data_IF_622348743565
#
_entry.id   IF_622348743565
#
_cell.length_a   1.000
_cell.length_b   1.000
_cell.length_c   1.000
_cell.angle_alpha   90.00
_cell.angle_beta   90.00
_cell.angle_gamma   90.00
#
_symmetry.space_group_name_H-M   'P 1'
#
loop_
_entity.id
_entity.type
_entity.pdbx_description
1 polymer ?
#
# COMPACT_ATOMS: atom_id res chain seq x y z
N UNK A 1 21.60 -56.76 53.68
CA UNK A 1 21.90 -55.17 53.58
C UNK A 1 21.97 -54.86 51.78
N UNK A 2 21.78 -55.28 50.76
CA UNK A 2 21.99 -54.72 49.49
C UNK A 2 20.49 -54.67 49.22
N UNK A 3 19.57 -55.29 49.64
CA UNK A 3 17.92 -55.23 49.47
C UNK A 3 17.82 -54.41 50.21
N UNK A 4 17.58 -53.74 50.84
CA UNK A 4 17.51 -52.47 52.21
C UNK A 4 17.56 -51.37 50.96
N UNK A 5 18.95 -51.32 50.16
CA UNK A 5 19.47 -50.07 49.47
C UNK A 5 19.05 -50.12 48.31
N UNK A 6 18.87 -50.45 47.83
CA UNK A 6 17.62 -50.72 46.60
C UNK A 6 16.24 -50.34 46.64
N UNK A 7 15.63 -50.77 48.55
CA UNK A 7 14.30 -50.32 47.67
C UNK A 7 14.71 -49.00 48.67
N UNK A 8 14.93 -48.18 49.63
CA UNK A 8 15.65 -47.19 49.81
C UNK A 8 15.74 -45.75 48.61
N UNK A 9 16.67 -46.67 47.56
CA UNK A 9 16.96 -45.54 46.57
C UNK A 9 15.77 -45.69 45.65
N UNK A 10 14.51 -46.63 45.29
CA UNK A 10 13.77 -46.59 44.83
C UNK A 10 12.49 -45.70 45.07
N UNK A 11 12.50 -45.47 46.08
CA UNK A 11 11.24 -44.95 46.92
C UNK A 11 12.15 -43.44 46.88
N UNK A 12 13.24 -43.43 47.20
CA UNK A 12 14.13 -41.93 46.71
C UNK A 12 13.74 -41.18 45.50
N UNK A 13 13.77 -42.07 44.45
CA UNK A 13 13.50 -42.20 43.14
C UNK A 13 12.12 -41.46 43.01
N UNK A 14 11.19 -42.23 43.31
CA UNK A 14 9.79 -41.94 43.34
C UNK A 14 9.66 -40.99 43.89
N UNK A 15 10.02 -40.66 44.77
CA UNK A 15 9.09 -39.07 45.58
C UNK A 15 9.77 -38.06 45.16
N UNK A 16 11.03 -37.76 44.35
CA UNK A 16 11.65 -36.85 43.32
C UNK A 16 10.79 -36.76 42.31
N UNK A 17 10.44 -38.08 41.84
CA UNK A 17 9.86 -37.70 40.24
C UNK A 17 8.02 -37.31 40.90
N UNK A 18 7.71 -37.52 41.97
CA UNK A 18 6.45 -37.49 42.31
C UNK A 18 6.71 -35.61 42.79
N UNK A 19 7.39 -35.05 42.96
CA UNK A 19 7.76 -33.63 43.32
C UNK A 19 7.91 -33.03 42.28
N UNK A 20 8.41 -33.41 41.10
CA UNK A 20 8.63 -32.68 40.24
C UNK A 20 7.86 -33.18 38.92
N UNK A 21 6.28 -33.56 39.44
CA UNK A 21 4.83 -33.83 38.71
C UNK A 21 4.64 -32.19 38.89
N UNK A 22 3.96 -31.25 37.89
CA UNK A 22 3.93 -29.90 38.24
C UNK A 22 2.35 -30.43 38.76
N UNK A 23 2.45 -30.03 39.96
CA UNK A 23 1.13 -29.66 40.85
C UNK A 23 0.63 -28.33 39.69
N UNK A 24 -0.33 -28.71 38.58
CA UNK A 24 -1.76 -28.47 38.98
C UNK A 24 -0.97 -26.61 37.56
N UNK A 25 -1.03 -27.06 36.53
CA UNK A 25 -0.60 -25.10 36.01
C UNK A 25 -1.55 -23.88 36.25
N UNK A 26 -0.55 -23.25 36.91
CA UNK A 26 -0.91 -21.66 37.21
C UNK A 26 -2.54 -21.04 37.08
N UNK A 27 -2.65 -21.81 35.43
CA UNK A 27 -4.09 -21.34 34.96
C UNK A 27 -5.52 -22.11 35.22
N UNK A 28 -5.15 -23.12 36.36
CA UNK A 28 -6.19 -23.90 36.77
C UNK A 28 -6.75 -23.69 38.38
N UNK A 29 -5.29 -23.25 39.10
CA UNK A 29 -5.82 -22.68 40.51
C UNK A 29 -6.58 -21.42 40.38
N UNK A 30 -7.14 -20.45 39.22
CA UNK A 30 -7.43 -19.48 39.29
C UNK A 30 -8.86 -19.63 39.10
N UNK A 31 -9.40 -20.97 38.62
CA UNK A 31 -10.43 -21.78 38.03
C UNK A 31 -11.21 -21.81 38.95
N UNK A 32 -10.74 -22.15 40.79
CA UNK A 32 -11.09 -23.32 41.71
C UNK A 32 -10.75 -22.31 42.62
N UNK A 33 -10.51 -21.03 42.81
CA UNK A 33 -10.34 -20.09 43.83
C UNK A 33 -11.24 -19.04 44.18
N UNK A 34 -12.33 -19.62 44.66
CA UNK A 34 -13.50 -18.32 45.23
C UNK A 34 -12.86 -17.37 45.61
N UNK A 35 -12.65 -16.29 45.00
CA UNK A 35 -12.35 -14.94 45.38
C UNK A 35 -12.76 -14.56 46.99
N UNK A 36 -12.10 -13.98 47.62
CA UNK A 36 -12.50 -13.74 49.43
C UNK A 36 -13.56 -12.50 48.81
N UNK A 37 -15.11 -12.97 49.54
CA UNK A 37 -15.98 -11.95 49.82
C UNK A 37 -15.42 -9.99 50.04
N UNK A 38 -16.16 -9.34 49.42
CA UNK A 38 -15.65 -7.78 49.17
C UNK A 38 -16.01 -7.23 50.62
N UNK A 39 -15.08 -6.43 51.72
CA UNK A 39 -15.74 -6.10 52.73
C UNK A 39 -16.90 -5.03 52.70
N UNK A 40 -17.29 -5.12 54.33
CA UNK A 40 -19.12 -4.45 53.77
C UNK A 40 -18.48 -2.69 53.55
N UNK A 41 -19.34 -2.45 53.00
CA UNK A 41 -19.38 -0.99 52.30
C UNK A 41 -19.88 -0.34 54.02
N UNK A 42 -19.09 0.10 55.19
CA UNK A 42 -19.56 1.36 55.90
C UNK A 42 -20.18 2.11 55.29
N UNK A 43 -21.08 2.77 56.02
CA UNK A 43 -22.10 3.68 55.42
C UNK A 43 -21.18 4.71 55.09
N UNK A 44 -21.19 5.79 54.31
CA UNK A 44 -20.62 6.70 53.98
C UNK A 44 -21.90 8.16 54.26
N UNK A 45 -21.27 8.79 55.27
CA UNK A 45 -21.88 10.29 55.81
C UNK A 45 -21.72 11.34 54.37
N UNK A 46 -22.92 11.48 54.56
CA UNK A 46 -23.30 12.43 53.38
C UNK A 46 -23.25 13.77 53.26
N UNK A 47 -21.73 14.44 54.00
CA UNK A 47 -21.45 15.42 54.34
C UNK A 47 -20.29 16.00 53.27
N UNK A 48 -19.96 15.72 51.90
CA UNK A 48 -19.10 16.09 51.68
C UNK A 48 -19.41 15.91 49.52
N UNK A 49 -19.75 17.65 49.27
CA UNK A 49 -20.43 17.79 47.35
C UNK A 49 -19.07 17.80 46.34
N UNK A 50 -18.81 16.05 46.47
CA UNK A 50 -17.56 16.26 45.46
C UNK A 50 -17.70 14.95 44.72
N UNK A 51 -19.23 14.86 44.33
CA UNK A 51 -19.05 13.71 43.17
C UNK A 51 -20.20 12.94 43.15
N UNK A 52 -21.15 12.93 41.70
CA UNK A 52 -22.14 11.82 41.66
C UNK A 52 -22.88 12.74 40.74
N UNK A 53 -22.67 13.02 39.41
CA UNK A 53 -23.53 13.54 38.37
C UNK A 53 -23.51 12.40 37.43
N UNK A 54 -24.45 11.52 37.25
CA UNK A 54 -24.97 10.77 36.44
C UNK A 54 -26.53 10.88 36.33
N UNK A 55 -26.79 11.77 35.65
CA UNK A 55 -28.52 11.91 34.50
C UNK A 55 -28.07 12.51 33.44
N UNK A 56 -28.65 11.02 32.61
CA UNK A 56 -29.51 10.71 31.33
C UNK A 56 -29.94 11.73 31.09
N UNK A 57 -29.69 13.44 30.53
CA UNK A 57 -30.41 14.05 29.85
C UNK A 57 -30.87 13.95 28.78
N UNK A 58 -32.59 13.16 28.62
CA UNK A 58 -33.32 13.05 27.17
C UNK A 58 -34.29 14.13 27.39
N UNK A 59 -33.85 15.50 26.66
CA UNK A 59 -35.04 16.41 26.24
C UNK A 59 -34.44 17.43 25.74
N UNK A 60 -35.17 18.08 24.29
CA UNK A 60 -35.22 19.45 24.18
C UNK A 60 -34.18 20.43 24.18
N UNK A 61 -33.91 20.78 22.55
CA UNK A 61 -33.62 22.01 22.33
C UNK A 61 -33.22 23.11 22.57
N UNK A 62 -32.22 23.63 22.57
CA UNK A 62 -32.01 25.27 22.50
C UNK A 62 -30.84 25.45 22.65
N UNK A 63 -29.77 25.68 22.23
CA UNK A 63 -29.06 27.03 21.98
C UNK A 63 -27.66 26.70 20.83
N UNK A 64 -27.69 27.60 20.08
CA UNK A 64 -26.79 27.79 18.78
C UNK A 64 -26.34 28.76 19.77
N UNK A 65 -25.51 29.06 20.10
CA UNK A 65 -24.29 30.00 19.73
C UNK A 65 -23.26 29.94 20.99
N UNK A 66 -21.84 29.71 20.77
CA UNK A 66 -20.67 29.96 21.77
C UNK A 66 -20.35 28.68 22.04
N UNK A 67 -20.05 27.85 21.39
CA UNK A 67 -17.89 27.61 21.23
C UNK A 67 -17.45 26.40 19.92
N UNK A 68 -16.96 27.60 19.34
CA UNK A 68 -16.34 26.56 18.28
C UNK A 68 -15.49 25.51 17.91
N UNK A 69 -15.43 24.25 17.41
CA UNK A 69 -15.19 23.12 17.65
C UNK A 69 -15.49 22.41 18.24
N UNK A 70 -16.57 21.48 17.74
CA UNK A 70 -16.95 20.17 18.67
C UNK A 70 -17.97 19.69 18.05
N UNK A 71 -17.81 18.80 16.76
CA UNK A 71 -19.05 18.04 16.24
C UNK A 71 -19.36 17.20 17.24
N UNK A 72 -20.09 16.91 17.21
CA UNK A 72 -21.27 15.80 17.82
C UNK A 72 -20.45 14.54 18.05
N UNK A 73 -19.58 14.30 17.20
CA UNK A 73 -19.08 12.55 17.85
C UNK A 73 -17.57 12.76 18.32
N UNK A 74 -17.06 14.13 18.76
CA UNK A 74 -15.69 14.24 19.53
C UNK A 74 -16.04 13.70 21.30
N UNK A 75 -16.98 13.59 21.37
CA UNK A 75 -17.47 12.59 22.83
C UNK A 75 -17.46 11.08 22.91
N UNK A 76 -17.13 10.79 21.45
CA UNK A 76 -17.03 9.16 21.36
C UNK A 76 -15.74 8.88 21.76
N UNK A 77 -15.54 8.14 23.17
CA UNK A 77 -14.77 7.16 23.97
C UNK A 77 -13.31 7.99 24.53
N UNK A 78 -12.95 7.67 25.89
CA UNK A 78 -11.70 7.94 26.22
C UNK A 78 -10.62 7.37 25.39
N UNK A 79 -9.56 8.04 25.07
CA UNK A 79 -8.44 7.49 24.49
C UNK A 79 -8.01 6.73 25.24
N UNK A 80 -8.06 5.63 25.67
CA UNK A 80 -7.38 5.05 26.89
C UNK A 80 -8.10 3.55 27.15
N UNK A 81 -6.43 2.89 26.24
CA UNK A 81 -6.28 1.55 26.76
C UNK A 81 -7.18 0.34 25.41
N UNK A 82 -7.09 0.46 24.56
CA UNK A 82 -7.28 -0.70 24.05
C UNK A 82 -6.19 -1.52 24.24
N UNK A 83 -6.85 -3.31 24.17
CA UNK A 83 -5.66 -4.16 24.71
C UNK A 83 -4.23 -4.49 23.70
N UNK A 84 -4.21 -3.65 22.93
CA UNK A 84 -3.26 -3.76 21.84
C UNK A 84 -2.62 -2.19 22.03
N UNK A 85 -3.07 -1.26 22.55
CA UNK A 85 -2.01 -0.25 23.03
C UNK A 85 -1.77 0.06 24.26
N UNK A 86 -2.28 -1.04 25.31
CA UNK A 86 -1.47 -1.10 26.87
C UNK A 86 -0.19 -2.20 26.24
N UNK A 87 -0.47 -3.19 25.45
CA UNK A 87 0.81 -4.06 25.11
C UNK A 87 1.43 -3.21 24.32
N UNK A 88 1.51 -3.12 23.29
CA UNK A 88 2.18 -2.17 22.35
C UNK A 88 3.10 -0.91 22.42
N UNK A 89 1.90 -0.11 23.33
CA UNK A 89 1.81 1.48 23.46
C UNK A 89 1.43 2.31 22.81
N UNK A 90 0.43 3.27 23.27
CA UNK A 90 -0.21 4.19 22.39
C UNK A 90 0.80 4.96 20.96
N UNK A 91 1.34 4.95 21.13
CA UNK A 91 2.74 5.63 19.96
C UNK A 91 2.57 4.70 18.88
N UNK A 92 2.94 3.06 19.23
CA UNK A 92 3.22 2.23 18.47
C UNK A 92 1.91 2.33 17.29
N UNK A 93 1.01 2.21 18.12
CA UNK A 93 -0.69 1.54 17.41
C UNK A 93 -1.06 3.00 17.04
N UNK A 94 0.01 4.27 16.67
CA UNK A 94 -0.61 5.38 15.83
C UNK A 94 0.44 5.47 14.73
N UNK A 95 1.27 4.72 15.31
CA UNK A 95 2.85 4.51 13.70
C UNK A 95 1.59 3.56 12.99
N UNK A 96 1.24 2.13 13.42
CA UNK A 96 1.03 1.18 12.73
C UNK A 96 -0.45 1.75 12.27
N UNK A 97 -1.15 2.53 12.50
CA UNK A 97 -2.71 3.46 12.28
C UNK A 97 -2.14 4.59 10.98
N UNK A 98 -1.16 4.99 10.76
CA UNK A 98 -0.66 5.76 10.10
C UNK A 98 0.18 4.99 8.81
N UNK A 99 0.32 4.14 9.55
CA UNK A 99 1.64 3.53 8.46
C UNK A 99 0.45 2.23 7.54
N UNK A 100 -0.89 2.72 7.26
CA UNK A 100 -2.03 1.73 6.62
C UNK A 100 -2.55 0.52 7.77
N UNK A 101 -1.94 -0.01 8.68
CA UNK A 101 -2.43 -1.26 9.51
C UNK A 101 -3.74 -1.21 10.04
N UNK A 102 -4.14 -0.05 10.02
CA UNK A 102 -5.57 -0.02 10.82
C UNK A 102 -6.67 0.41 9.31
N UNK A 103 -6.37 0.08 8.55
CA UNK A 103 -7.33 0.19 7.28
C UNK A 103 -7.26 -0.31 6.28
N UNK A 104 -6.79 -1.30 6.12
CA UNK A 104 -6.89 -2.16 4.81
C UNK A 104 -7.93 -3.44 5.14
N UNK A 105 -9.05 -3.57 4.81
CA UNK A 105 -10.08 -4.71 4.54
C UNK A 105 -11.43 -4.19 5.79
N UNK A 106 -11.04 -3.25 6.24
CA UNK A 106 -12.16 -2.64 7.28
C UNK A 106 -12.81 -1.58 7.31
N UNK A 107 -14.22 -1.59 6.35
CA UNK A 107 -14.70 -0.62 5.62
C UNK A 107 -15.17 0.60 6.40
N UNK A 108 -14.19 1.12 6.78
CA UNK A 108 -14.26 2.65 7.87
C UNK A 108 -13.22 3.52 8.16
N UNK A 109 -12.31 3.70 6.83
CA UNK A 109 -11.48 4.43 6.66
C UNK A 109 -11.89 5.88 7.46
N UNK A 110 -10.91 5.57 8.45
CA UNK A 110 -10.87 7.80 8.79
C UNK A 110 -10.01 8.28 8.31
N UNK A 111 -10.06 9.35 7.58
CA UNK A 111 -8.91 10.23 7.41
C UNK A 111 -8.86 10.54 8.47
N UNK A 112 -7.60 10.25 8.87
CA UNK A 112 -6.68 10.41 9.80
C UNK A 112 -6.18 12.33 9.02
N UNK A 113 -6.74 13.32 9.53
CA UNK A 113 -6.29 14.97 9.36
C UNK A 113 -4.80 14.98 9.32
N UNK A 114 -4.50 14.15 8.59
CA UNK A 114 -2.84 14.85 8.41
C UNK A 114 -2.24 13.69 7.56
N UNK A 115 -3.15 12.85 6.29
CA UNK A 115 -2.67 11.69 5.55
C UNK A 115 -2.86 12.20 4.25
N UNK A 116 -2.91 13.55 3.78
CA UNK A 116 -3.09 13.63 2.65
C UNK A 116 -2.16 13.56 1.29
N UNK A 117 -1.05 12.73 2.02
CA UNK A 117 0.02 12.59 1.00
C UNK A 117 0.52 11.08 0.96
N UNK A 118 -0.12 9.86 1.60
CA UNK A 118 0.46 8.57 1.10
C UNK A 118 -0.94 7.87 0.49
N UNK A 119 -0.38 7.17 -0.50
CA UNK A 119 -1.16 6.68 -1.95
C UNK A 119 -1.96 5.60 -1.09
N UNK A 120 -3.24 5.52 -1.55
CA UNK A 120 -4.02 5.18 -0.89
C UNK A 120 -4.48 3.91 -0.62
N UNK A 121 -3.47 2.85 0.50
CA UNK A 121 -2.66 1.28 0.05
C UNK A 121 -1.66 1.17 0.41
N UNK A 122 -0.40 2.46 0.38
CA UNK A 122 0.82 2.26 0.79
C UNK A 122 0.75 1.50 2.65
N UNK A 123 1.38 0.35 2.81
CA UNK A 123 1.38 -0.25 4.23
C UNK A 123 2.44 -0.74 4.39
N UNK A 124 2.62 0.28 5.61
CA UNK A 124 4.19 0.32 6.63
C UNK A 124 4.20 -1.49 7.08
N UNK A 125 4.93 -2.02 6.13
CA UNK A 125 4.95 -4.14 6.70
C UNK A 125 6.37 -3.90 7.68
N UNK A 126 7.46 -3.30 7.76
CA UNK A 126 8.05 -3.08 8.84
C UNK A 126 7.44 -2.89 10.09
N UNK A 127 6.65 -1.43 10.41
CA UNK A 127 5.80 -0.86 11.75
C UNK A 127 5.04 -2.22 12.36
N UNK A 128 4.22 -2.98 10.69
CA UNK A 128 3.36 -3.81 11.20
C UNK A 128 4.43 -5.29 11.80
N UNK A 129 5.35 -5.78 11.14
CA UNK A 129 5.97 -6.89 11.78
C UNK A 129 6.48 -6.42 12.85
N UNK A 130 6.78 -5.61 13.97
CA UNK A 130 7.39 -4.68 14.75
C UNK A 130 6.69 -4.93 15.46
N UNK A 131 5.02 -4.44 15.31
CA UNK A 131 3.88 -4.50 16.14
C UNK A 131 3.42 -6.31 16.43
N UNK A 132 3.51 -7.04 15.09
CA UNK A 132 3.53 -8.26 15.56
C UNK A 132 4.09 -9.17 16.76
N UNK A 133 5.86 -8.45 16.61
CA UNK A 133 6.69 -9.92 17.47
C UNK A 133 6.31 -9.27 18.68
N UNK A 134 5.40 -8.22 19.52
CA UNK A 134 5.51 -7.70 20.59
C UNK A 134 3.82 -8.13 21.14
N UNK A 135 3.31 -8.96 20.22
CA UNK A 135 2.11 -10.04 20.29
C UNK A 135 2.80 -11.53 20.28
N UNK A 136 3.37 -12.42 21.11
CA UNK A 136 3.08 -13.39 21.01
C UNK A 136 2.33 -14.48 21.35
N UNK A 137 1.87 -14.46 20.19
CA UNK A 137 0.55 -15.60 19.60
C UNK A 137 1.17 -16.99 19.48
N UNK A 138 1.36 -18.16 20.34
CA UNK A 138 1.83 -19.57 19.99
C UNK A 138 1.90 -19.71 18.73
N UNK A 139 3.14 -20.25 17.85
CA UNK A 139 3.24 -20.21 16.63
C UNK A 139 3.18 -18.80 15.57
N UNK A 140 2.96 -17.76 15.83
CA UNK A 140 3.28 -16.81 14.66
C UNK A 140 4.66 -16.34 14.62
N UNK A 141 5.72 -16.79 16.02
CA UNK A 141 7.17 -15.91 15.68
C UNK A 141 8.05 -16.84 14.84
N UNK A 142 7.49 -18.25 13.56
CA UNK A 142 8.00 -18.38 12.49
C UNK A 142 7.50 -17.94 11.17
N UNK A 143 6.20 -17.63 11.17
CA UNK A 143 5.32 -16.72 10.74
C UNK A 143 6.42 -15.42 10.02
N UNK A 144 6.32 -14.89 11.38
CA UNK A 144 7.00 -13.41 11.56
C UNK A 144 8.46 -14.08 10.89
N UNK A 145 9.13 -14.39 11.36
CA UNK A 145 10.57 -14.83 10.22
C UNK A 145 10.42 -14.84 9.23
N UNK A 146 9.32 -16.09 8.50
CA UNK A 146 9.12 -16.23 7.02
C UNK A 146 8.46 -15.09 6.43
N UNK A 147 7.60 -14.06 7.24
CA UNK A 147 7.24 -13.02 6.40
C UNK A 147 8.61 -11.82 6.03
N UNK A 148 9.46 -11.66 7.27
CA UNK A 148 10.78 -10.76 7.27
C UNK A 148 11.67 -11.72 6.04
N UNK A 149 11.79 -12.49 5.61
CA UNK A 149 12.75 -13.21 4.85
C UNK A 149 12.03 -12.62 3.16
N UNK A 150 10.66 -12.90 3.42
CA UNK A 150 9.84 -12.33 1.76
C UNK A 150 9.92 -10.97 1.97
N UNK A 151 9.08 -10.42 3.22
CA UNK A 151 9.79 -8.79 2.59
C UNK A 151 11.18 -8.14 2.29
N UNK A 152 11.82 -8.93 2.76
CA UNK A 152 13.53 -8.58 2.01
C UNK A 152 13.95 -8.67 0.82
N UNK A 153 13.47 -10.04 0.42
CA UNK A 153 12.96 -10.49 -1.09
C UNK A 153 12.56 -8.94 -2.04
N UNK A 154 11.15 -9.25 -1.69
CA UNK A 154 10.40 -8.50 -2.37
C UNK A 154 10.47 -7.13 -2.31
N UNK A 155 11.70 -6.52 -1.10
CA UNK A 155 11.73 -5.15 -1.36
C UNK A 155 13.30 -5.10 -2.33
N UNK A 156 13.90 -6.27 -2.51
CA UNK A 156 15.16 -6.41 -3.09
C UNK A 156 14.77 -6.41 -4.53
N UNK A 157 14.06 -7.11 -4.52
CA UNK A 157 12.97 -7.17 -6.55
C UNK A 157 12.35 -6.03 -6.93
N UNK A 158 11.34 -5.20 -5.55
CA UNK A 158 10.94 -4.01 -6.17
C UNK A 158 12.04 -3.12 -6.49
N UNK A 159 13.06 -2.86 -5.80
CA UNK A 159 14.38 -1.81 -5.85
C UNK A 159 15.08 -2.39 -7.67
N UNK A 160 15.14 -3.44 -8.05
CA UNK A 160 15.93 -3.91 -9.01
C UNK A 160 14.37 -3.41 -10.02
N UNK A 161 13.66 -3.45 -9.63
CA UNK A 161 12.34 -3.24 -11.03
C UNK A 161 12.29 -1.93 -11.23
N UNK A 162 11.82 -1.03 -9.99
CA UNK A 162 12.31 0.61 -10.04
C UNK A 162 13.19 1.21 -10.61
N UNK A 163 14.59 0.37 -10.42
CA UNK A 163 15.69 0.72 -11.26
C UNK A 163 16.10 0.66 -12.67
N UNK A 164 15.07 -0.81 -13.49
CA UNK A 164 14.88 -0.98 -14.68
C UNK A 164 13.28 0.00 -15.34
N UNK A 165 12.73 0.10 -14.64
CA UNK A 165 11.75 1.58 -14.98
C UNK A 165 12.19 2.73 -15.19
N UNK A 166 12.79 3.28 -14.59
CA UNK A 166 13.75 4.51 -14.79
C UNK A 166 14.84 4.51 -15.86
N UNK A 167 15.61 3.32 -16.00
CA UNK A 167 16.05 3.36 -16.81
C UNK A 167 15.32 3.74 -18.56
N UNK A 168 14.48 2.87 -18.29
CA UNK A 168 13.44 3.27 -19.56
C UNK A 168 12.37 4.21 -19.71
N UNK A 169 12.27 4.62 -18.74
CA UNK A 169 11.80 6.02 -18.40
C UNK A 169 13.02 7.14 -19.15
N UNK A 170 13.90 6.93 -18.60
CA UNK A 170 15.18 7.86 -19.20
C UNK A 170 14.95 7.85 -20.81
N UNK A 171 15.07 6.26 -21.39
CA UNK A 171 15.64 6.16 -22.77
C UNK A 171 14.41 6.77 -23.26
N UNK A 172 13.01 6.47 -22.31
CA UNK A 172 11.41 7.03 -23.56
C UNK A 172 12.27 8.54 -23.65
N UNK A 173 12.25 9.51 -22.76
CA UNK A 173 12.49 10.84 -22.60
C UNK A 173 13.72 10.79 -23.39
N UNK A 174 14.69 10.44 -23.56
CA UNK A 174 15.42 10.52 -25.02
C UNK A 174 15.29 10.32 -26.37
N UNK A 175 14.17 9.50 -26.42
CA UNK A 175 13.23 9.27 -27.88
C UNK A 175 12.39 10.37 -28.02
N UNK A 176 11.70 10.82 -27.48
CA UNK A 176 10.87 11.68 -27.53
C UNK A 176 11.36 13.41 -27.63
N UNK A 177 12.41 13.16 -26.81
CA UNK A 177 13.39 14.62 -26.86
C UNK A 177 14.04 14.26 -28.11
N UNK A 178 14.39 13.17 -28.39
CA UNK A 178 15.43 12.93 -30.54
C UNK A 178 13.99 13.62 -31.43
N UNK A 179 12.81 13.14 -31.06
CA UNK A 179 11.35 13.16 -32.12
C UNK A 179 11.34 14.95 -32.25
N UNK A 180 11.21 15.85 -30.80
CA UNK A 180 10.96 17.50 -30.61
C UNK A 180 12.84 17.98 -31.94
N UNK A 181 14.02 17.23 -31.76
CA UNK A 181 15.08 18.27 -31.82
C UNK A 181 15.36 17.89 -33.20
N UNK A 182 15.28 17.00 -34.05
CA UNK A 182 15.32 16.57 -35.77
C UNK A 182 14.97 17.70 -36.42
N UNK A 183 14.37 19.57 -36.28
CA UNK A 183 14.13 19.94 -37.25
C UNK A 183 15.33 21.16 -37.28
N UNK A 184 16.26 21.31 -36.37
CA UNK A 184 16.77 22.52 -36.40
C UNK A 184 18.35 22.31 -35.98
N UNK A 185 19.24 21.28 -36.14
CA UNK A 185 20.25 21.15 -36.08
C UNK A 185 21.35 20.47 -36.97
N UNK A 186 21.44 20.76 -38.05
CA UNK A 186 22.41 21.10 -39.03
C UNK A 186 23.94 22.31 -38.32
N UNK A 187 24.75 21.38 -37.75
CA UNK A 187 25.77 22.14 -37.86
C UNK A 187 27.00 21.64 -36.42
N UNK A 188 27.66 20.60 -36.73
CA UNK A 188 29.25 20.37 -36.16
C UNK A 188 29.38 20.40 -34.71
N UNK A 189 29.53 18.66 -34.50
CA UNK A 189 30.68 18.90 -33.83
C UNK A 189 31.27 16.68 -34.03
N UNK A 190 32.56 16.73 -34.29
CA UNK A 190 33.19 15.74 -34.60
C UNK A 190 33.44 14.71 -33.10
N UNK A 191 33.80 13.94 -33.70
CA UNK A 191 34.87 12.68 -32.51
C UNK A 191 34.40 12.22 -31.19
N UNK A 192 33.95 10.81 -31.54
CA UNK A 192 35.21 9.90 -30.81
C UNK A 192 34.43 8.50 -30.04
N UNK A 193 34.92 7.63 -31.05
CA UNK A 193 35.22 6.28 -31.19
C UNK A 193 34.19 5.29 -29.93
N UNK A 194 33.80 4.61 -30.44
CA UNK A 194 33.17 3.00 -29.89
C UNK A 194 32.56 1.99 -30.96
N UNK A 195 33.75 0.77 -30.93
CA UNK A 195 34.09 -0.52 -31.99
C UNK A 195 32.67 -1.02 -31.63
N UNK A 196 31.71 -1.07 -33.00
CA UNK A 196 30.89 -2.21 -33.38
C UNK A 196 31.24 -3.18 -33.12
N UNK A 197 30.97 -4.30 -32.08
CA UNK A 197 30.76 -5.60 -31.94
C UNK A 197 29.26 -5.98 -32.68
N UNK A 198 29.27 -6.24 -34.10
CA UNK A 198 28.68 -6.67 -35.18
C UNK A 198 28.26 -8.28 -34.79
N UNK A 199 27.52 -8.18 -33.58
CA UNK A 199 26.72 -9.89 -33.88
C UNK A 199 25.20 -9.36 -35.02
N UNK A 200 25.36 -10.69 -35.49
CA UNK A 200 24.72 -10.90 -37.12
C UNK A 200 23.50 -11.62 -36.76
N UNK A 201 22.13 -10.63 -36.31
CA UNK A 201 20.78 -11.22 -35.96
C UNK A 201 20.00 -10.50 -37.19
N UNK A 202 19.51 -11.53 -38.19
CA UNK A 202 18.95 -11.01 -39.21
C UNK A 202 17.48 -10.80 -38.77
N UNK A 203 17.49 -9.20 -39.43
CA UNK A 203 16.07 -8.61 -40.13
C UNK A 203 16.50 -7.27 -40.30
N UNK A 204 17.26 -7.01 -41.93
CA UNK A 204 17.21 -6.28 -42.34
C UNK A 204 15.84 -5.45 -42.61
N UNK A 205 15.34 -4.41 -42.19
CA UNK A 205 14.24 -3.92 -41.63
C UNK A 205 15.28 -2.28 -42.92
N UNK A 206 14.65 -2.91 -44.02
CA UNK A 206 15.28 -2.13 -45.15
C UNK A 206 14.68 -0.69 -45.31
N UNK A 207 15.60 -0.01 -43.79
CA UNK A 207 14.91 1.97 -43.98
C UNK A 207 15.53 2.23 -45.53
N UNK A 208 14.68 1.98 -46.34
CA UNK A 208 14.31 2.74 -47.42
C UNK A 208 14.73 4.15 -47.35
N UNK A 209 15.67 4.42 -47.31
CA UNK A 209 16.01 6.23 -47.16
C UNK A 209 15.56 6.72 -48.35
N UNK A 210 14.56 7.53 -48.43
CA UNK A 210 13.55 8.41 -49.23
C UNK A 210 14.78 9.31 -49.74
N UNK A 211 14.98 9.27 -50.98
CA UNK A 211 15.87 10.29 -51.41
C UNK A 211 14.86 11.57 -51.97
N UNK A 212 15.55 12.70 -51.82
CA UNK A 212 14.90 14.08 -52.54
C UNK A 212 14.61 13.82 -53.98
N UNK A 213 15.12 12.95 -54.26
CA UNK A 213 15.00 12.70 -56.42
C UNK A 213 13.46 12.03 -56.36
N UNK A 214 13.34 10.91 -54.69
CA UNK A 214 11.95 10.34 -55.19
C UNK A 214 10.76 11.11 -54.36
N UNK A 215 11.02 11.95 -53.68
CA UNK A 215 10.01 13.09 -53.48
C UNK A 215 9.36 14.19 -54.10
N UNK A 216 10.27 14.54 -55.37
CA UNK A 216 10.08 15.22 -56.60
C UNK A 216 9.61 14.64 -57.47
N UNK A 217 10.03 13.12 -57.80
CA UNK A 217 9.17 12.61 -58.42
C UNK A 217 7.39 12.56 -58.44
N UNK A 218 7.35 12.05 -56.79
CA UNK A 218 6.22 11.63 -55.97
C UNK A 218 5.29 13.36 -56.56
N UNK A 219 5.78 14.03 -56.31
CA UNK A 219 4.97 15.70 -56.96
C UNK A 219 4.71 16.20 -57.95
N UNK A 220 5.44 15.48 -59.31
CA UNK A 220 4.95 15.72 -60.28
C UNK A 220 4.50 14.00 -60.41
N UNK A 221 3.95 13.33 -59.75
CA UNK A 221 3.07 12.54 -60.34
C UNK A 221 1.38 12.94 -59.65
N UNK A 222 1.75 13.63 -58.43
CA UNK A 222 0.38 14.26 -57.66
C UNK A 222 -0.11 15.35 -58.60
N UNK A 223 1.21 16.07 -59.15
CA UNK A 223 0.67 17.16 -60.08
C UNK A 223 -0.31 16.76 -60.98
N UNK A 224 0.12 15.46 -61.90
CA UNK A 224 -0.55 14.59 -63.00
C UNK A 224 -2.01 14.43 -62.42
N UNK A 225 -2.01 13.93 -61.52
CA UNK A 225 -3.12 13.07 -60.87
C UNK A 225 -4.47 14.48 -60.55
N UNK A 226 -3.47 15.35 -60.14
CA UNK A 226 -4.87 16.51 -59.80
C UNK A 226 -5.54 17.16 -60.86
N UNK A 227 -4.42 17.47 -62.24
CA UNK A 227 -5.11 17.73 -63.19
C UNK A 227 -6.17 16.69 -63.68
N UNK A 228 -5.77 15.60 -63.80
CA UNK A 228 -6.82 14.12 -64.36
C UNK A 228 -8.25 14.49 -63.44
N UNK A 229 -7.95 14.65 -61.66
CA UNK A 229 -8.62 14.54 -61.38
C UNK A 229 -9.47 15.89 -61.60
N UNK A 230 -9.24 17.06 -61.33
CA UNK A 230 -9.88 17.98 -62.01
C UNK A 230 -10.67 18.24 -63.72
N UNK A 231 -10.05 17.36 -64.33
CA UNK A 231 -10.96 17.09 -65.64
C UNK A 231 -12.51 16.50 -65.63
N UNK A 232 -12.12 14.91 -64.54
CA UNK A 232 -13.09 14.41 -63.83
C UNK A 232 -14.42 15.10 -63.08
N UNK A 233 -13.55 16.00 -62.42
CA UNK A 233 -14.77 16.85 -61.50
C UNK A 233 -15.65 17.90 -62.43
N UNK A 234 -14.93 18.39 -63.14
CA UNK A 234 -15.63 19.28 -64.21
C UNK A 234 -16.73 18.39 -65.13
N UNK A 235 -16.49 17.49 -65.50
CA UNK A 235 -17.41 16.32 -66.22
C UNK A 235 -18.49 15.78 -65.33
N UNK A 236 -18.27 15.52 -64.71
CA UNK A 236 -19.28 15.09 -63.18
C UNK A 236 -19.89 15.86 -63.16
N UNK A 237 -19.27 17.10 -62.57
CA UNK A 237 -20.61 18.53 -62.58
C UNK A 237 -20.86 18.88 -63.48
N UNK A 238 -20.54 18.67 -64.86
CA UNK A 238 -21.23 19.18 -66.29
C UNK A 238 -22.43 18.24 -65.96
N UNK A 239 -22.19 16.69 -65.88
CA UNK A 239 -23.47 15.66 -65.77
C UNK A 239 -24.29 16.01 -64.70
N UNK A 240 -24.25 16.17 -63.00
CA UNK A 240 -24.52 16.58 -62.25
C UNK A 240 -25.50 17.83 -62.92
N UNK A 241 -25.39 18.97 -63.61
CA UNK A 241 -26.03 19.83 -63.97
C UNK A 241 -26.88 20.04 -65.12
N UNK A 242 -26.44 18.75 -66.00
CA UNK A 242 -27.78 18.15 -67.14
C UNK A 242 -28.74 17.54 -66.51
N UNK A 243 -27.86 16.44 -65.04
CA UNK A 243 -29.03 15.84 -64.83
C UNK A 243 -29.93 16.31 -63.86
N UNK A 244 -29.40 17.36 -62.97
CA UNK A 244 -30.37 18.24 -62.44
C UNK A 244 -31.59 19.51 -62.88
N UNK A 245 -31.21 19.77 -64.45
CA UNK A 245 -31.99 20.24 -64.89
C UNK A 245 -32.66 19.41 -65.70
N UNK A 246 -32.88 17.65 -65.44
CA UNK A 246 -33.75 16.88 -65.98
C UNK A 246 -34.84 16.25 -65.11
N UNK A 247 -34.48 16.42 -63.97
CA UNK A 247 -35.40 15.95 -62.66
C UNK A 247 -36.25 17.11 -61.57
N UNK A 248 -36.49 17.93 -62.93
CA UNK A 248 -37.61 19.51 -62.38
C UNK A 248 -38.94 19.57 -63.50
#
# INVERSE_FOLDING_TARGET
MALLATHLEQISLSAIAIAEFPDTESHERALFSVPPPPPPLTAHDPSNPKRRTTAFHTNGNSLADSIGGGGINAVRAPRRNTAVAAVLGGDMVEQIRRGGGGGVGSGVGYPSAGTEGREKGEVDVEVLLKGAEKFPIPNTAQKISSLRTRYTQLASSISHYEARVNKQAAQLDRMNRGQDYDIDADEDDDDDDAPSDRGPTAAADEEVEVTEEDLRKEEEEIRELERKKRMLEERVSGMERDLGGLLR
#
